data_IF_081766788354
#
_entry.id   IF_081766788354
#
_cell.length_a   1.000
_cell.length_b   1.000
_cell.length_c   1.000
_cell.angle_alpha   90.00
_cell.angle_beta   90.00
_cell.angle_gamma   90.00
#
_symmetry.space_group_name_H-M   'P 1'
#
loop_
_entity.id
_entity.type
_entity.pdbx_description
1 polymer ?
#
# COMPACT_ATOMS: atom_id res chain seq x y z
N UNK A 1 32.25 4.01 16.42
CA UNK A 1 30.78 4.20 16.07
C UNK A 1 30.21 5.48 16.42
N UNK A 2 29.74 6.12 15.11
CA UNK A 2 29.47 7.24 15.14
C UNK A 2 28.14 8.18 15.18
N UNK A 3 27.95 8.78 16.50
CA UNK A 3 27.04 9.65 16.42
C UNK A 3 26.61 9.98 15.34
N UNK A 4 26.02 10.03 14.38
CA UNK A 4 25.46 10.44 13.79
C UNK A 4 24.09 11.56 13.95
N UNK A 5 24.48 12.44 14.58
CA UNK A 5 23.24 13.64 15.06
C UNK A 5 23.17 13.89 13.13
N UNK A 6 22.02 13.13 12.63
CA UNK A 6 21.96 13.26 11.05
C UNK A 6 21.39 14.48 10.67
N UNK A 7 22.03 15.56 10.69
CA UNK A 7 21.42 16.61 9.66
C UNK A 7 21.50 16.57 8.29
N UNK A 8 22.18 14.93 7.79
CA UNK A 8 22.05 15.18 6.68
C UNK A 8 20.63 14.21 5.73
N UNK A 9 19.46 13.88 6.61
CA UNK A 9 18.61 12.99 6.13
C UNK A 9 17.32 14.40 5.77
N UNK A 10 17.45 14.15 4.64
CA UNK A 10 15.62 14.98 4.23
C UNK A 10 16.08 16.17 4.06
N UNK A 11 16.73 16.56 2.81
CA UNK A 11 15.69 17.40 1.99
C UNK A 11 14.06 17.77 1.63
N UNK A 12 13.39 16.94 2.00
CA UNK A 12 12.22 17.43 2.01
C UNK A 12 11.56 18.47 2.60
N UNK A 13 11.23 19.56 2.05
CA UNK A 13 10.84 20.84 2.20
C UNK A 13 10.00 20.80 2.98
N UNK A 14 9.78 21.55 4.44
CA UNK A 14 8.51 21.11 5.16
C UNK A 14 7.43 21.65 4.66
N UNK A 15 7.27 22.18 3.58
CA UNK A 15 5.98 22.17 2.70
C UNK A 15 5.16 21.32 1.99
N UNK A 16 5.93 20.27 2.50
CA UNK A 16 5.24 18.56 1.87
C UNK A 16 5.02 17.59 2.94
N UNK A 17 5.44 17.66 4.15
CA UNK A 17 5.52 17.28 5.33
C UNK A 17 4.32 17.42 6.32
N UNK A 18 4.05 16.15 6.63
CA UNK A 18 2.22 16.29 7.96
C UNK A 18 3.44 15.18 8.72
N UNK A 19 3.10 15.75 10.12
CA UNK A 19 3.61 15.65 11.64
C UNK A 19 2.61 13.78 11.82
N UNK A 20 3.46 12.89 11.49
CA UNK A 20 3.08 11.58 12.47
C UNK A 20 3.16 11.18 13.51
N UNK A 21 4.07 12.10 14.49
CA UNK A 21 5.03 11.73 15.45
C UNK A 21 3.71 11.47 16.61
N UNK A 22 2.51 11.94 16.64
CA UNK A 22 1.54 11.49 17.43
C UNK A 22 1.63 10.33 18.14
N UNK A 23 1.11 9.00 17.39
CA UNK A 23 1.29 7.93 17.68
C UNK A 23 2.09 7.30 18.25
N UNK A 24 3.39 7.53 17.53
CA UNK A 24 5.14 6.93 18.19
C UNK A 24 4.87 7.89 19.53
N UNK A 25 4.71 9.28 20.04
CA UNK A 25 4.82 9.40 21.26
C UNK A 25 3.68 8.73 22.01
N UNK A 26 2.96 8.69 21.79
CA UNK A 26 2.00 7.69 22.29
C UNK A 26 2.37 6.78 22.79
N UNK A 27 2.95 6.08 22.08
CA UNK A 27 3.63 4.11 21.99
C UNK A 27 4.82 4.22 23.14
N UNK A 28 5.86 5.26 22.91
CA UNK A 28 6.75 5.13 23.41
C UNK A 28 7.02 6.12 24.64
N UNK A 29 5.91 6.92 24.74
CA UNK A 29 5.58 7.17 26.60
C UNK A 29 4.78 5.84 27.84
N UNK A 30 3.96 5.19 26.56
CA UNK A 30 3.15 3.94 27.54
C UNK A 30 4.07 2.64 27.56
N UNK A 31 4.94 2.44 25.86
CA UNK A 31 5.82 1.09 26.32
C UNK A 31 7.29 1.51 26.24
N UNK A 32 8.47 0.89 26.72
CA UNK A 32 9.57 0.78 26.80
C UNK A 32 10.56 0.51 25.27
N UNK A 33 9.76 -0.20 24.05
CA UNK A 33 9.66 -0.20 22.79
C UNK A 33 8.05 0.54 21.82
N UNK A 34 8.66 0.50 20.38
CA UNK A 34 7.98 0.60 19.57
C UNK A 34 8.52 -0.46 18.13
N UNK A 35 7.24 -0.82 17.47
CA UNK A 35 7.60 -1.67 16.58
C UNK A 35 7.32 -0.96 15.23
N UNK A 36 7.58 0.12 14.37
CA UNK A 36 6.88 0.59 13.29
C UNK A 36 7.41 -0.07 11.70
N UNK A 37 5.72 -0.69 11.04
CA UNK A 37 5.60 -1.54 9.93
C UNK A 37 4.95 -0.57 9.05
N UNK A 38 5.84 -1.39 7.74
CA UNK A 38 4.91 -0.59 6.52
C UNK A 38 6.03 -0.90 5.48
N UNK A 39 5.32 -0.70 4.08
CA UNK A 39 6.14 -1.01 3.04
C UNK A 39 7.01 -0.01 3.05
N UNK A 40 8.12 0.28 2.03
CA UNK A 40 8.87 1.68 1.19
C UNK A 40 7.57 2.72 1.13
N UNK A 41 8.37 3.72 1.22
CA UNK A 41 7.86 5.07 0.60
C UNK A 41 6.42 5.33 1.52
N UNK A 42 6.31 4.54 2.70
CA UNK A 42 5.10 4.82 4.15
C UNK A 42 5.52 5.75 5.02
N UNK A 43 6.41 6.16 4.59
CA UNK A 43 6.88 7.76 5.87
C UNK A 43 7.24 7.33 7.29
N UNK A 44 7.69 5.89 7.74
CA UNK A 44 8.33 5.42 8.62
C UNK A 44 9.31 6.43 9.22
N UNK A 45 10.75 6.45 8.51
CA UNK A 45 11.91 6.84 8.99
C UNK A 45 11.64 8.28 9.33
N UNK A 46 10.66 9.37 7.89
CA UNK A 46 10.16 10.60 8.56
C UNK A 46 9.54 10.67 9.67
N UNK A 47 9.04 9.82 9.91
CA UNK A 47 8.37 9.99 11.55
C UNK A 47 8.93 9.69 12.91
N UNK A 48 9.76 8.51 12.49
CA UNK A 48 11.13 8.63 13.57
C UNK A 48 11.77 9.96 13.67
N UNK A 49 12.96 10.40 12.57
CA UNK A 49 13.08 11.37 12.09
C UNK A 49 12.83 12.74 13.19
N UNK A 50 11.03 13.09 12.83
CA UNK A 50 10.74 13.81 13.71
C UNK A 50 10.39 14.03 15.12
N UNK A 51 10.57 12.34 15.73
CA UNK A 51 10.45 12.26 17.23
C UNK A 51 11.52 12.51 17.28
N UNK A 52 13.15 12.05 16.85
CA UNK A 52 14.13 12.46 17.30
C UNK A 52 14.48 13.91 17.41
N UNK A 53 14.14 14.81 16.45
CA UNK A 53 14.36 16.38 16.34
C UNK A 53 13.33 17.23 17.53
N UNK A 54 12.20 16.34 18.22
CA UNK A 54 11.40 16.85 19.33
C UNK A 54 11.94 16.57 20.44
N UNK A 55 12.80 15.36 20.79
CA UNK A 55 13.26 14.83 21.77
C UNK A 55 14.54 15.35 21.76
N UNK A 56 15.01 16.62 22.29
CA UNK A 56 16.01 17.57 22.19
C UNK A 56 17.20 16.96 23.54
N UNK A 57 16.70 16.41 24.99
CA UNK A 57 17.15 15.81 25.48
C UNK A 57 17.55 14.27 26.00
N UNK A 58 17.26 14.05 24.30
CA UNK A 58 17.69 12.20 24.40
C UNK A 58 18.67 12.36 23.61
N UNK A 59 19.80 11.56 23.94
CA UNK A 59 20.68 10.94 23.35
C UNK A 59 20.14 9.98 22.21
N UNK A 60 20.16 9.83 20.82
CA UNK A 60 19.87 8.82 20.01
C UNK A 60 21.40 8.07 20.02
N UNK A 61 20.91 6.83 19.37
CA UNK A 61 21.85 5.58 18.76
C UNK A 61 20.93 4.87 17.53
N UNK A 62 21.92 5.18 15.84
CA UNK A 62 21.15 4.49 15.24
C UNK A 62 22.10 3.34 14.92
N UNK A 63 21.17 1.91 14.77
CA UNK A 63 21.69 0.92 14.59
C UNK A 63 21.17 0.12 13.43
N UNK A 64 21.58 0.41 12.06
CA UNK A 64 21.64 0.02 11.03
C UNK A 64 21.66 -1.80 10.37
N UNK A 65 20.54 -2.42 10.91
CA UNK A 65 20.30 -3.91 10.70
C UNK A 65 20.75 -4.60 9.81
N UNK A 66 20.62 -3.92 8.59
CA UNK A 66 21.66 -4.99 7.25
C UNK A 66 22.81 -5.03 7.16
N UNK A 67 23.38 -4.07 8.61
CA UNK A 67 24.66 -3.73 8.12
C UNK A 67 25.14 -5.21 8.95
N UNK A 68 24.71 -5.69 9.77
CA UNK A 68 24.76 -7.06 10.67
C UNK A 68 24.29 -8.04 9.50
N UNK A 69 25.88 -8.81 9.33
CA UNK A 69 25.56 -10.59 8.69
C UNK A 69 26.02 -11.37 9.76
N UNK A 70 26.72 -11.03 10.70
CA UNK A 70 26.71 -12.08 11.69
C UNK A 70 26.07 -11.87 13.02
N UNK A 71 25.53 -13.08 13.73
CA UNK A 71 24.87 -13.20 15.28
C UNK A 71 26.10 -12.54 15.88
N UNK A 72 27.00 -12.67 15.66
CA UNK A 72 27.53 -12.62 16.99
C UNK A 72 28.37 -11.17 17.04
N UNK A 73 28.96 -10.49 16.15
CA UNK A 73 28.88 -9.07 15.94
C UNK A 73 27.98 -8.39 16.60
N UNK A 74 26.08 -8.62 15.93
CA UNK A 74 25.19 -8.44 16.44
C UNK A 74 24.85 -8.13 17.43
N UNK A 75 25.21 -9.47 18.31
CA UNK A 75 25.16 -9.42 19.86
C UNK A 75 26.06 -8.68 20.72
N UNK A 76 27.22 -8.62 20.48
CA UNK A 76 28.43 -8.14 20.97
C UNK A 76 28.13 -6.27 20.53
N UNK A 77 27.61 -6.48 19.46
CA UNK A 77 27.12 -4.38 19.59
C UNK A 77 25.76 -4.12 20.32
N UNK A 78 24.84 -5.07 20.55
CA UNK A 78 23.72 -4.57 21.27
C UNK A 78 23.97 -4.72 22.92
N UNK A 79 25.50 -5.53 23.33
CA UNK A 79 25.67 -5.99 24.73
C UNK A 79 26.12 -4.49 24.94
N UNK A 80 27.31 -3.43 23.91
CA UNK A 80 28.17 -2.43 24.03
C UNK A 80 26.91 -1.13 24.30
N UNK A 81 25.46 -1.09 23.22
CA UNK A 81 24.87 -0.36 23.27
C UNK A 81 24.23 -0.22 25.02
N UNK A 82 23.82 -1.51 25.76
CA UNK A 82 23.32 -1.85 26.61
C UNK A 82 24.54 -1.08 27.82
N UNK A 83 25.34 -1.62 27.91
CA UNK A 83 25.89 -1.06 28.89
C UNK A 83 26.29 0.66 29.18
N UNK A 84 26.67 1.50 27.63
CA UNK A 84 25.85 2.32 27.74
C UNK A 84 24.82 3.13 28.32
N UNK A 85 23.33 2.78 28.08
CA UNK A 85 21.94 2.86 28.50
C UNK A 85 22.23 2.05 30.03
N UNK A 86 22.96 1.99 30.70
CA UNK A 86 23.11 1.75 32.24
C UNK A 86 23.48 3.24 32.42
N UNK A 87 24.31 4.18 32.02
CA UNK A 87 24.83 5.28 32.35
C UNK A 87 23.79 6.54 31.92
N UNK A 88 23.46 6.32 30.82
CA UNK A 88 22.87 7.66 30.10
C UNK A 88 21.76 7.14 29.77
N UNK A 89 20.57 8.00 29.15
CA UNK A 89 19.14 8.17 28.76
C UNK A 89 19.44 8.06 27.31
N UNK A 90 19.82 7.15 26.95
CA UNK A 90 19.37 6.72 25.03
C UNK A 90 18.50 5.96 25.08
N UNK A 91 17.65 6.43 23.45
CA UNK A 91 17.36 5.80 22.55
C UNK A 91 17.68 5.51 21.40
N UNK A 92 17.58 4.06 21.26
CA UNK A 92 18.22 3.39 19.95
C UNK A 92 16.78 3.02 19.09
N UNK A 93 18.03 3.23 18.28
CA UNK A 93 16.80 3.07 16.28
C UNK A 93 17.37 2.24 15.89
N UNK A 94 16.46 1.08 15.75
CA UNK A 94 16.99 -0.34 14.99
C UNK A 94 16.03 0.23 13.25
N UNK A 95 17.03 0.28 12.25
CA UNK A 95 16.70 0.41 11.30
C UNK A 95 17.02 -0.72 10.47
N UNK A 96 15.97 -0.64 8.74
CA UNK A 96 16.50 -1.49 7.47
C UNK A 96 16.35 -3.11 8.31
N UNK A 97 15.41 -3.15 9.06
CA UNK A 97 14.71 -4.94 9.35
C UNK A 97 14.42 -5.51 8.53
N UNK A 98 14.48 -5.07 7.32
CA UNK A 98 14.00 -5.51 6.07
C UNK A 98 14.79 -7.13 5.39
N UNK A 99 15.42 -7.55 6.10
CA UNK A 99 15.42 -9.21 6.02
C UNK A 99 15.23 -10.19 7.25
N UNK A 100 14.89 -11.21 7.04
CA UNK A 100 14.50 -12.09 8.31
C UNK A 100 15.77 -12.10 8.85
N UNK A 101 15.15 -11.46 10.16
CA UNK A 101 16.06 -11.75 11.62
C UNK A 101 16.14 -13.46 11.90
N UNK A 102 17.74 -13.86 12.18
CA UNK A 102 17.95 -15.47 12.88
C UNK A 102 17.24 -15.67 13.98
N UNK A 103 16.75 -16.23 14.78
CA UNK A 103 16.41 -17.09 15.82
C UNK A 103 16.86 -16.29 16.93
N UNK A 104 18.54 -15.99 16.77
CA UNK A 104 19.61 -16.11 17.91
C UNK A 104 19.80 -13.96 17.46
N UNK A 105 19.28 -13.39 16.52
CA UNK A 105 19.13 -11.92 16.67
C UNK A 105 18.08 -11.49 17.38
N UNK A 106 16.92 -12.20 17.03
CA UNK A 106 15.54 -12.06 17.54
C UNK A 106 15.56 -12.47 19.04
N UNK A 107 16.25 -12.95 19.48
CA UNK A 107 16.10 -13.69 20.97
C UNK A 107 17.36 -12.21 21.52
N UNK A 108 18.06 -12.36 20.91
CA UNK A 108 19.12 -10.73 21.61
C UNK A 108 18.32 -9.83 21.57
N UNK A 109 17.26 -9.18 20.65
CA UNK A 109 16.54 -7.89 20.63
C UNK A 109 15.57 -8.18 21.67
N UNK A 110 14.88 -9.33 22.19
CA UNK A 110 13.95 -9.23 23.01
C UNK A 110 14.49 -9.23 24.49
N UNK A 111 15.39 -9.94 24.84
CA UNK A 111 16.56 -10.01 25.94
C UNK A 111 17.03 -8.16 26.30
N UNK A 112 16.97 -7.34 24.65
CA UNK A 112 17.86 -6.27 25.05
C UNK A 112 16.67 -5.06 25.34
N UNK A 113 15.17 -5.54 24.96
CA UNK A 113 14.28 -4.51 25.27
C UNK A 113 13.75 -5.11 26.84
N UNK A 114 13.16 -6.32 27.26
CA UNK A 114 13.59 -6.89 28.14
C UNK A 114 13.96 -6.02 29.44
N UNK A 115 15.10 -5.92 29.25
CA UNK A 115 16.34 -5.13 30.59
C UNK A 115 16.70 -3.60 30.21
N UNK A 116 15.64 -2.86 29.41
CA UNK A 116 16.28 -1.29 29.42
C UNK A 116 15.55 -0.89 30.65
N UNK A 117 16.35 -0.20 30.95
CA UNK A 117 15.90 1.30 32.24
C UNK A 117 15.12 2.02 31.88
N UNK A 118 14.24 2.29 32.96
CA UNK A 118 13.84 3.52 33.00
C UNK A 118 14.05 4.91 32.03
N UNK A 119 13.24 5.42 31.24
CA UNK A 119 13.45 6.03 30.59
C UNK A 119 14.42 6.07 29.12
N UNK A 120 14.79 4.70 29.13
CA UNK A 120 15.72 4.28 27.60
C UNK A 120 14.28 3.70 26.90
N UNK A 121 14.59 3.56 25.54
CA UNK A 121 13.79 3.30 24.70
C UNK A 121 14.44 2.33 23.49
N UNK A 122 13.25 1.93 22.55
CA UNK A 122 13.52 1.25 21.42
C UNK A 122 12.68 1.47 20.71
N UNK A 123 13.12 2.04 19.46
CA UNK A 123 12.53 2.03 18.20
C UNK A 123 12.76 1.01 17.64
N UNK A 124 12.01 -0.06 16.82
CA UNK A 124 12.27 -0.45 15.57
C UNK A 124 11.48 0.33 14.16
N UNK A 125 11.99 -0.18 12.91
CA UNK A 125 11.32 0.36 11.67
C UNK A 125 11.82 -0.66 10.84
N UNK A 126 10.61 -1.42 10.03
CA UNK A 126 10.76 -2.26 9.21
C UNK A 126 9.78 -2.24 8.19
N UNK A 127 10.13 -2.93 7.20
CA UNK A 127 9.17 -3.16 5.78
C UNK A 127 8.62 -4.70 6.17
N UNK A 128 9.16 -5.46 7.14
CA UNK A 128 8.15 -6.97 7.66
C UNK A 128 7.58 -6.64 8.13
N UNK A 129 6.68 -8.13 9.03
CA UNK A 129 6.19 -8.35 10.24
C UNK A 129 7.51 -8.42 11.55
N UNK A 130 6.96 -8.33 12.50
CA UNK A 130 7.86 -8.37 14.02
C UNK A 130 8.12 -9.95 13.62
N UNK A 131 9.38 -10.21 13.56
CA UNK A 131 9.78 -11.64 13.72
C UNK A 131 8.89 -12.63 15.29
N UNK A 132 8.63 -13.70 14.75
CA UNK A 132 7.30 -14.62 15.99
C UNK A 132 8.28 -14.31 17.85
N UNK A 133 9.43 -14.06 17.38
CA UNK A 133 9.79 -14.02 19.19
C UNK A 133 9.81 -12.25 19.70
N UNK A 134 9.57 -11.66 18.87
CA UNK A 134 9.45 -10.23 18.91
C UNK A 134 8.16 -10.09 19.18
N UNK A 135 7.07 -10.90 19.03
CA UNK A 135 5.51 -10.61 18.80
C UNK A 135 5.77 -11.13 20.55
N UNK A 136 6.65 -11.60 20.93
CA UNK A 136 6.29 -11.68 22.31
C UNK A 136 6.29 -10.27 23.44
N UNK A 137 6.80 -9.42 23.00
CA UNK A 137 6.85 -8.05 23.25
C UNK A 137 5.91 -7.74 23.52
N UNK A 138 4.70 -7.75 22.32
CA UNK A 138 3.54 -7.01 22.56
C UNK A 138 2.67 -7.53 23.36
N UNK A 139 2.47 -8.89 23.67
CA UNK A 139 2.11 -10.10 24.37
C UNK A 139 2.53 -9.35 26.52
N UNK A 140 3.44 -9.08 26.23
CA UNK A 140 3.80 -8.65 27.82
C UNK A 140 4.09 -7.15 27.56
N UNK A 141 3.43 -6.58 27.17
CA UNK A 141 3.21 -5.15 26.90
C UNK A 141 4.70 -4.32 26.98
N UNK A 142 5.65 -4.97 26.62
CA UNK A 142 7.10 -3.83 26.43
C UNK A 142 7.15 -3.52 24.84
N UNK A 143 6.14 -3.51 24.15
CA UNK A 143 6.15 -3.09 23.26
C UNK A 143 4.89 -2.64 22.23
N UNK A 144 4.12 -1.37 21.72
CA UNK A 144 3.52 -1.13 21.11
C UNK A 144 4.23 -0.77 19.26
N UNK A 145 3.05 -1.47 18.31
CA UNK A 145 3.24 -1.81 16.88
C UNK A 145 2.22 -0.74 16.39
N UNK A 146 2.90 0.07 15.64
CA UNK A 146 2.29 1.06 14.78
C UNK A 146 2.05 0.12 13.44
N UNK A 147 1.07 0.54 12.77
CA UNK A 147 1.04 -0.15 11.44
C UNK A 147 1.13 0.61 10.20
N UNK A 148 1.44 0.20 8.94
CA UNK A 148 1.43 1.21 8.19
C UNK A 148 -0.09 2.31 7.90
N UNK A 149 -1.08 1.95 8.22
CA UNK A 149 -2.84 2.73 7.70
C UNK A 149 -2.21 4.00 8.80
N UNK A 150 -1.36 3.82 10.41
CA UNK A 150 -1.15 4.91 10.94
C UNK A 150 -0.74 6.08 10.47
N UNK A 151 0.33 5.83 9.69
CA UNK A 151 1.22 6.59 8.41
C UNK A 151 0.79 7.18 6.91
N UNK A 152 -0.41 6.76 6.93
CA UNK A 152 -0.90 6.94 5.54
C UNK A 152 -1.60 8.26 5.68
N UNK A 153 -1.32 9.11 5.01
CA UNK A 153 -2.21 10.72 4.85
C UNK A 153 -3.70 10.36 4.90
N UNK A 154 -4.17 11.24 5.84
CA UNK A 154 -5.81 11.53 5.45
C UNK A 154 -6.40 12.55 4.34
N UNK A 155 -7.40 12.93 3.78
CA UNK A 155 -7.57 13.43 2.95
C UNK A 155 -7.99 15.14 3.33
N UNK A 156 -7.69 15.29 5.24
CA UNK A 156 -7.85 16.38 5.56
C UNK A 156 -5.97 16.80 5.54
N UNK A 157 -5.65 15.99 5.70
CA UNK A 157 -3.84 16.25 5.88
C UNK A 157 -3.50 16.24 3.99
N UNK A 158 -3.69 15.95 3.36
CA UNK A 158 -3.28 16.10 1.60
C UNK A 158 -4.19 17.59 1.80
N UNK A 159 -5.08 17.71 2.03
CA UNK A 159 -5.73 18.94 1.74
C UNK A 159 -4.97 20.27 2.32
N UNK A 160 -4.22 19.31 3.64
CA UNK A 160 -2.99 20.68 4.40
C UNK A 160 -1.82 21.14 3.21
N UNK A 161 -1.48 19.85 2.75
CA UNK A 161 -0.30 20.07 1.67
C UNK A 161 -0.62 21.02 0.24
N UNK A 162 -2.05 20.34 -0.01
CA UNK A 162 -2.47 21.38 -1.33
C UNK A 162 -2.34 22.94 -0.91
N UNK A 163 -2.78 23.05 0.01
CA UNK A 163 -3.06 24.93 0.82
C UNK A 163 -1.77 25.52 0.69
N UNK A 164 -0.71 24.65 1.28
CA UNK A 164 0.08 24.88 1.61
C UNK A 164 1.38 25.02 0.09
N UNK A 165 0.89 24.54 -0.91
CA UNK A 165 1.51 24.28 -1.95
C UNK A 165 0.87 25.35 -2.89
N UNK A 166 -0.24 26.09 -2.64
CA UNK A 166 -1.41 26.25 -3.53
C UNK A 166 -1.78 26.14 -4.83
N UNK A 167 -1.68 24.29 -4.65
CA UNK A 167 -2.22 23.31 -5.87
C UNK A 167 -3.45 23.83 -5.90
N UNK A 168 -4.01 23.58 -7.52
CA UNK A 168 -5.04 23.66 -7.89
C UNK A 168 -6.46 22.69 -8.17
N UNK A 169 -5.35 20.76 -7.57
CA UNK A 169 -5.89 19.70 -7.48
C UNK A 169 -6.55 19.51 -6.18
N UNK A 170 -7.89 18.99 -6.52
CA UNK A 170 -8.79 18.55 -5.18
C UNK A 170 -7.61 17.19 -4.27
N UNK A 171 -8.20 17.39 -3.02
CA UNK A 171 -7.12 16.35 -1.98
C UNK A 171 -7.87 14.93 -2.20
N UNK A 172 -9.18 14.92 -2.49
CA UNK A 172 -9.72 13.28 -2.59
C UNK A 172 -9.79 12.84 -3.74
N UNK A 173 -8.79 13.74 -5.15
CA UNK A 173 -8.69 13.15 -6.00
C UNK A 173 -7.47 12.74 -5.95
N UNK A 174 -6.20 13.50 -5.57
CA UNK A 174 -5.07 12.97 -5.23
C UNK A 174 -4.90 11.23 -4.14
N UNK A 175 -6.23 11.45 -3.09
CA UNK A 175 -6.19 10.71 -2.17
C UNK A 175 -7.01 9.40 -3.01
N UNK A 176 -7.70 9.12 -3.85
CA UNK A 176 -8.21 8.34 -4.04
C UNK A 176 -7.28 7.39 -5.68
N UNK A 177 -6.20 8.09 -6.11
CA UNK A 177 -4.85 7.90 -6.64
C UNK A 177 -4.08 7.26 -5.40
N UNK A 178 -3.85 7.47 -4.95
CA UNK A 178 -2.04 7.33 -4.29
C UNK A 178 -2.92 6.64 -2.49
N UNK A 179 -4.04 6.70 -2.43
CA UNK A 179 -4.25 5.85 -0.90
C UNK A 179 -4.00 6.74 0.67
N UNK A 180 -3.82 8.06 -0.03
CA UNK A 180 -2.71 8.41 0.82
C UNK A 180 -1.42 8.19 1.45
N UNK A 181 -1.12 7.36 0.35
CA UNK A 181 0.54 7.00 0.04
C UNK A 181 1.64 8.03 0.57
N UNK A 182 2.35 8.40 1.43
CA UNK A 182 2.67 9.47 1.77
C UNK A 182 4.04 10.11 1.13
N UNK A 183 5.19 8.85 0.18
CA UNK A 183 6.22 9.10 -0.67
C UNK A 183 5.43 9.80 -2.14
N UNK A 184 4.13 8.94 -2.06
CA UNK A 184 3.21 9.56 -3.82
C UNK A 184 2.83 10.64 -3.31
N UNK A 185 1.93 10.70 -2.54
CA UNK A 185 1.46 12.16 -2.52
C UNK A 185 2.44 13.63 -2.29
N UNK A 186 3.51 13.30 -1.68
CA UNK A 186 4.42 14.42 -1.65
C UNK A 186 5.28 14.54 -3.35
N UNK A 187 5.22 13.51 -3.89
CA UNK A 187 5.95 13.27 -4.88
C UNK A 187 4.64 14.10 -6.18
N UNK A 188 3.55 13.49 -5.94
CA UNK A 188 2.88 14.74 -6.63
C UNK A 188 2.66 15.91 -6.44
N UNK A 189 2.67 16.44 -5.41
CA UNK A 189 3.06 17.28 -4.61
C UNK A 189 3.99 18.59 -5.22
N UNK A 190 4.98 17.79 -5.39
CA UNK A 190 6.29 18.27 -5.81
C UNK A 190 6.46 18.50 -7.26
N UNK A 191 5.52 17.68 -8.04
CA UNK A 191 5.48 17.67 -10.02
C UNK A 191 4.54 18.81 -10.28
N UNK A 192 3.28 18.73 -9.33
CA UNK A 192 2.24 20.01 -9.45
C UNK A 192 3.20 21.44 -9.44
N UNK A 193 3.55 21.40 -8.33
CA UNK A 193 4.23 22.85 -8.29
C UNK A 193 5.30 23.19 -9.06
N UNK A 194 6.43 22.20 -9.17
CA UNK A 194 7.51 22.62 -10.22
C UNK A 194 6.64 22.75 -11.85
N UNK A 195 5.22 21.98 -12.15
CA UNK A 195 4.42 22.58 -13.89
C UNK A 195 3.75 23.98 -13.21
N UNK A 196 3.35 24.36 -12.02
CA UNK A 196 2.84 26.13 -11.91
C UNK A 196 3.81 26.82 -11.90
N UNK A 197 5.36 26.38 -11.27
CA UNK A 197 6.28 27.62 -11.54
C UNK A 197 6.51 27.84 -12.88
N UNK A 198 6.52 26.53 -13.79
CA UNK A 198 6.57 26.57 -14.99
C UNK A 198 5.86 27.36 -16.13
N UNK A 199 4.77 27.32 -15.00
CA UNK A 199 3.27 28.25 -16.13
C UNK A 199 2.52 26.74 -16.94
N UNK A 200 2.95 26.02 -16.57
CA UNK A 200 2.32 24.59 -17.20
C UNK A 200 0.88 24.50 -16.58
N UNK A 201 -0.21 23.96 -17.17
CA UNK A 201 -1.00 23.35 -16.88
C UNK A 201 -0.84 21.63 -16.76
N UNK A 202 -1.42 20.84 -15.68
CA UNK A 202 -1.37 19.68 -15.79
C UNK A 202 -2.49 19.01 -14.98
N UNK A 203 -2.96 17.93 -15.32
CA UNK A 203 -3.79 17.01 -14.74
C UNK A 203 -3.71 16.13 -14.07
N UNK A 204 -4.15 15.50 -12.92
CA UNK A 204 -3.84 14.10 -12.31
C UNK A 204 -3.23 13.35 -13.15
N UNK A 205 -3.78 12.89 -14.39
CA UNK A 205 -4.05 11.50 -14.97
C UNK A 205 -2.98 11.98 -15.83
N UNK A 206 -2.22 12.83 -16.06
CA UNK A 206 -0.83 12.86 -16.94
C UNK A 206 0.24 12.92 -16.08
N UNK A 207 -0.27 13.45 -14.57
CA UNK A 207 0.81 13.22 -13.61
C UNK A 207 1.38 11.48 -13.20
N UNK A 208 -0.18 11.40 -13.06
CA UNK A 208 0.25 9.65 -12.73
C UNK A 208 0.80 8.95 -13.81
N UNK A 209 0.19 9.00 -14.96
CA UNK A 209 0.91 8.32 -16.09
C UNK A 209 2.45 9.00 -16.59
N UNK A 210 2.84 9.54 -15.85
CA UNK A 210 4.25 10.40 -16.07
C UNK A 210 5.54 9.07 -16.10
N UNK A 211 6.38 9.51 -16.53
CA UNK A 211 7.65 8.57 -16.45
C UNK A 211 8.20 8.88 -15.26
N UNK A 212 8.09 9.62 -14.24
CA UNK A 212 8.70 9.64 -13.24
C UNK A 212 7.81 9.13 -12.07
N UNK A 213 6.22 9.11 -11.97
CA UNK A 213 5.79 8.81 -11.09
C UNK A 213 5.84 6.90 -11.64
N UNK A 214 5.78 6.89 -12.60
CA UNK A 214 6.12 5.06 -13.01
C UNK A 214 6.99 4.75 -12.64
N UNK A 215 8.18 5.12 -12.67
CA UNK A 215 9.67 4.95 -12.49
C UNK A 215 9.99 4.87 -10.94
N UNK A 216 9.35 6.15 -10.03
CA UNK A 216 9.55 5.94 -8.71
C UNK A 216 8.64 4.40 -7.97
N UNK A 217 7.39 4.68 -8.67
CA UNK A 217 6.67 3.74 -8.13
C UNK A 217 7.30 1.76 -8.34
N UNK A 218 7.83 1.65 -9.53
CA UNK A 218 8.60 0.35 -9.98
C UNK A 218 9.69 0.43 -9.39
N UNK A 219 10.72 1.03 -8.93
CA UNK A 219 11.79 1.47 -8.22
C UNK A 219 11.26 1.47 -6.85
N UNK A 220 11.10 2.15 -6.37
CA UNK A 220 11.11 2.30 -4.78
C UNK A 220 9.94 1.57 -4.13
N UNK A 221 8.96 1.56 -4.40
CA UNK A 221 8.04 0.62 -4.10
C UNK A 221 8.03 -0.90 -4.20
N UNK A 222 7.32 -1.04 -5.75
CA UNK A 222 7.32 -2.25 -6.11
C UNK A 222 8.49 -2.97 -6.01
N UNK A 223 9.75 -2.50 -6.40
CA UNK A 223 11.43 -3.43 -6.59
C UNK A 223 11.60 -3.70 -5.15
N UNK A 224 10.64 -3.59 -3.83
CA UNK A 224 10.78 -3.87 -2.94
C UNK A 224 10.14 -5.54 -2.29
N UNK A 225 9.12 -5.58 -3.29
CA UNK A 225 8.10 -6.77 -2.80
C UNK A 225 9.06 -8.25 -3.56
N UNK A 226 9.44 -9.12 -2.81
CA UNK A 226 9.23 -10.45 -3.11
C UNK A 226 8.46 -10.86 -4.53
N UNK A 227 9.72 -11.74 -5.53
CA UNK A 227 8.77 -12.34 -6.74
C UNK A 227 7.10 -13.00 -6.73
N UNK A 228 7.20 -13.58 -5.79
CA UNK A 228 5.75 -14.01 -5.32
C UNK A 228 4.84 -13.23 -5.15
N UNK A 229 4.81 -12.06 -4.18
CA UNK A 229 4.32 -10.64 -3.54
C UNK A 229 3.73 -9.79 -5.43
N UNK A 230 5.13 -9.62 -6.01
CA UNK A 230 4.78 -8.90 -7.75
C UNK A 230 3.75 -10.00 -8.33
N UNK A 231 3.94 -10.71 -8.61
CA UNK A 231 3.43 -11.79 -8.89
C UNK A 231 1.74 -11.90 -9.14
N UNK A 232 1.36 -11.47 -7.56
CA UNK A 232 0.09 -11.94 -6.92
C UNK A 232 -0.69 -10.27 -7.16
N UNK A 233 0.68 -9.28 -7.13
CA UNK A 233 -0.12 -7.37 -7.29
C UNK A 233 -0.80 -7.89 -8.66
N UNK A 234 0.56 -8.15 -9.84
CA UNK A 234 0.34 -7.86 -11.32
C UNK A 234 -1.31 -8.83 -11.29
N UNK A 235 -1.60 -9.83 -11.00
CA UNK A 235 -2.69 -10.42 -10.98
C UNK A 235 -3.80 -10.09 -10.15
N UNK A 236 -3.94 -9.78 -9.34
CA UNK A 236 -4.70 -8.72 -8.43
C UNK A 236 -5.27 -7.38 -9.20
N UNK A 237 -4.34 -7.12 -9.75
CA UNK A 237 -4.05 -5.80 -10.47
C UNK A 237 -4.97 -5.77 -11.79
N UNK A 238 -5.18 -6.93 -12.62
CA UNK A 238 -6.70 -7.08 -13.68
C UNK A 238 -7.69 -7.56 -12.97
N UNK A 239 -8.25 -8.19 -11.86
CA UNK A 239 -8.96 -8.46 -10.97
C UNK A 239 -9.85 -7.13 -10.62
N UNK A 240 -11.09 -6.98 -10.67
CA UNK A 240 -11.96 -6.58 -9.64
C UNK A 240 -11.39 -6.74 -8.49
N UNK A 241 -11.46 -7.70 -8.17
CA UNK A 241 -10.87 -8.19 -6.43
C UNK A 241 -10.15 -9.43 -7.04
N UNK A 242 -9.83 -10.59 -5.53
CA UNK A 242 -9.00 -11.58 -5.58
C UNK A 242 -9.34 -11.75 -4.19
N UNK A 243 -9.45 -13.36 -4.16
CA UNK A 243 -9.54 -14.07 -2.71
C UNK A 243 -8.80 -15.63 -2.58
N UNK A 244 -9.05 -16.28 -1.74
CA UNK A 244 -8.08 -17.54 -1.17
C UNK A 244 -8.45 -18.50 -1.96
N UNK A 245 -10.09 -18.51 -2.26
CA UNK A 245 -11.17 -19.44 -2.96
C UNK A 245 -10.86 -19.51 -4.68
N UNK A 246 -10.11 -18.13 -5.15
CA UNK A 246 -9.84 -18.07 -6.26
C UNK A 246 -8.45 -18.66 -6.61
N UNK A 247 -7.43 -17.78 -5.60
CA UNK A 247 -6.25 -18.50 -5.72
C UNK A 247 -6.24 -20.05 -5.77
N UNK A 248 -6.70 -20.83 -5.32
CA UNK A 248 -6.99 -22.12 -5.00
C UNK A 248 -7.93 -22.66 -6.41
N UNK A 249 -8.69 -22.34 -7.09
CA UNK A 249 -9.50 -22.77 -7.87
C UNK A 249 -8.77 -22.78 -9.30
N UNK A 250 -8.46 -21.36 -9.38
CA UNK A 250 -8.35 -20.74 -10.52
C UNK A 250 -5.97 -21.05 -11.18
N UNK A 251 -5.49 -20.64 -9.62
CA UNK A 251 -3.94 -20.72 -9.84
C UNK A 251 -3.48 -21.90 -8.87
N UNK A 252 -4.54 -22.59 -7.96
CA UNK A 252 -3.96 -23.98 -7.53
C UNK A 252 -2.91 -23.22 -6.39
N UNK A 253 -2.91 -22.70 -5.90
CA UNK A 253 -2.80 -21.94 -4.87
C UNK A 253 -2.76 -21.64 -3.32
N UNK A 254 -2.74 -22.65 -2.34
CA UNK A 254 -3.53 -23.02 -1.27
C UNK A 254 -3.35 -21.93 -0.46
N UNK A 255 -1.97 -21.36 -0.45
CA UNK A 255 -1.32 -20.52 0.49
C UNK A 255 -1.50 -18.78 -0.13
N UNK A 256 -2.89 -18.87 -0.67
CA UNK A 256 -2.97 -17.54 -1.52
C UNK A 256 -3.42 -16.56 -0.44
N UNK A 257 -4.12 -16.76 0.50
CA UNK A 257 -5.26 -15.92 1.38
C UNK A 257 -3.24 -15.24 2.20
N UNK A 258 -2.76 -16.42 2.34
CA UNK A 258 -1.76 -15.32 3.13
C UNK A 258 -0.68 -14.42 2.64
N UNK A 259 -0.55 -14.87 1.24
CA UNK A 259 0.18 -13.51 0.69
C UNK A 259 -1.10 -12.19 0.17
N UNK A 260 -2.26 -12.73 0.50
CA UNK A 260 -3.03 -11.62 0.03
C UNK A 260 -3.15 -10.69 1.44
N UNK A 261 -3.38 -11.27 2.42
CA UNK A 261 -3.39 -10.62 3.76
C UNK A 261 -1.91 -9.81 4.27
N UNK A 262 -0.53 -10.59 3.42
CA UNK A 262 0.76 -9.99 3.90
C UNK A 262 0.59 -8.54 2.66
N UNK A 263 -0.41 -8.42 1.90
CA UNK A 263 -0.29 -7.28 0.50
C UNK A 263 -1.21 -6.27 1.27
N UNK A 264 -2.16 -6.85 1.79
CA UNK A 264 -2.95 -6.25 2.21
C UNK A 264 -2.26 -5.30 3.25
N UNK A 265 -1.84 -5.80 4.48
CA UNK A 265 -1.06 -5.34 5.26
C UNK A 265 -0.05 -4.10 5.09
N UNK A 266 0.14 -4.59 3.86
CA UNK A 266 1.35 -3.20 3.45
C UNK A 266 0.65 -2.52 2.52
N UNK A 267 -0.33 -2.52 2.10
CA UNK A 267 -1.59 -1.43 1.89
C UNK A 267 -1.36 -1.32 -0.24
N UNK A 268 -0.39 -2.57 -0.37
CA UNK A 268 -1.14 -2.79 -1.50
C UNK A 268 -2.54 -3.47 -2.10
N UNK A 269 -3.14 -4.22 -1.24
CA UNK A 269 -4.63 -4.89 -1.76
C UNK A 269 -5.64 -3.77 -0.39
N UNK A 270 -6.78 -3.91 -1.17
CA UNK A 270 -7.60 -3.38 0.04
C UNK A 270 -8.63 -4.24 0.02
N UNK A 271 -9.51 -4.36 1.41
CA UNK A 271 -10.59 -4.93 1.50
C UNK A 271 -11.98 -4.49 0.92
N UNK A 272 -12.40 -4.65 0.31
CA UNK A 272 -13.34 -4.14 -0.20
C UNK A 272 -14.80 -4.71 -0.30
N UNK A 273 -14.95 -5.82 0.13
CA UNK A 273 -15.89 -7.30 0.69
C UNK A 273 -15.25 -8.38 1.56
N UNK A 274 -16.28 -9.18 1.83
CA UNK A 274 -15.68 -10.41 3.19
C UNK A 274 -14.98 -11.62 2.09
N UNK A 275 -13.62 -10.82 2.69
CA UNK A 275 -12.77 -11.72 1.98
C UNK A 275 -12.58 -11.29 0.83
N UNK A 276 -12.65 -10.03 0.13
CA UNK A 276 -12.52 -9.69 -1.29
C UNK A 276 -11.37 -8.46 -1.22
N UNK A 277 -10.18 -8.59 -1.85
CA UNK A 277 -9.87 -7.92 -2.03
C UNK A 277 -9.03 -7.27 -3.07
N UNK A 278 -9.24 -5.85 -3.51
CA UNK A 278 -8.74 -5.18 -4.48
C UNK A 278 -7.62 -4.32 -4.29
N UNK A 279 -6.67 -4.69 -5.37
CA UNK A 279 -5.71 -3.78 -5.43
C UNK A 279 -6.14 -2.25 -5.46
N UNK A 280 -5.27 -1.58 -4.69
CA UNK A 280 -5.10 -0.42 -4.43
C UNK A 280 -4.72 0.55 -6.10
N UNK A 281 -5.71 1.53 -6.01
CA UNK A 281 -5.65 2.42 -7.27
C UNK A 281 -4.22 2.87 -7.71
N UNK A 282 -3.58 3.21 -6.79
CA UNK A 282 -1.69 3.17 -7.42
C UNK A 282 -1.19 2.70 -8.06
N UNK A 283 -1.89 1.04 -7.40
CA UNK A 283 -0.79 -0.30 -8.22
C UNK A 283 -1.92 -0.51 -9.00
N UNK A 284 -2.91 -0.33 -9.51
CA UNK A 284 -3.43 -0.62 -10.58
C UNK A 284 -3.09 -0.64 -11.86
N UNK A 285 -2.54 -1.50 -12.62
CA UNK A 285 -1.80 -1.28 -14.06
C UNK A 285 -2.64 -1.23 -14.81
N UNK A 286 -3.51 0.12 -15.63
CA UNK A 286 -4.36 -0.01 -17.02
C UNK A 286 -4.50 -1.47 -17.66
N UNK A 287 -5.28 -1.74 -17.70
CA UNK A 287 -5.94 -3.27 -18.14
C UNK A 287 -5.31 -3.10 -19.99
N UNK A 288 -3.68 -3.56 -19.47
CA UNK A 288 -3.21 -3.36 -21.38
C UNK A 288 -4.05 -3.83 -21.78
N UNK A 289 -4.66 -3.94 -23.31
CA UNK A 289 -5.40 -4.19 -24.28
C UNK A 289 -4.67 -5.41 -25.22
N UNK A 290 -3.82 -6.28 -24.46
CA UNK A 290 -2.74 -6.88 -25.26
C UNK A 290 -3.58 -8.22 -25.37
N UNK A 291 -3.99 -8.92 -26.76
CA UNK A 291 -4.64 -9.95 -26.83
C UNK A 291 -3.68 -11.63 -26.09
N UNK A 292 -2.82 -11.33 -25.59
CA UNK A 292 -1.43 -12.39 -24.79
C UNK A 292 -2.99 -13.13 -23.17
N UNK A 293 -3.40 -11.72 -22.95
CA UNK A 293 -4.48 -11.84 -21.57
C UNK A 293 -5.93 -12.22 -22.08
N UNK A 294 -6.54 -12.74 -23.09
CA UNK A 294 -7.95 -13.38 -23.35
C UNK A 294 -7.79 -14.30 -22.76
N UNK A 295 -7.24 -15.84 -22.46
CA UNK A 295 -7.57 -16.70 -22.04
C UNK A 295 -7.52 -16.69 -20.19
N UNK A 296 -7.11 -15.60 -19.71
CA UNK A 296 -7.04 -15.30 -18.81
C UNK A 296 -8.37 -14.28 -18.24
N UNK A 297 -8.63 -13.70 -19.11
CA UNK A 297 -10.05 -13.03 -18.87
C UNK A 297 -11.09 -13.59 -18.66
N UNK A 298 -11.00 -14.51 -19.44
CA UNK A 298 -12.15 -15.90 -20.06
C UNK A 298 -12.10 -16.63 -18.46
N UNK A 299 -11.01 -17.26 -18.02
CA UNK A 299 -10.93 -17.72 -17.18
C UNK A 299 -11.55 -17.12 -15.91
N UNK A 300 -11.44 -16.20 -15.51
CA UNK A 300 -11.22 -15.27 -14.46
C UNK A 300 -12.79 -14.94 -14.49
N UNK A 301 -13.41 -14.37 -15.69
CA UNK A 301 -14.65 -14.44 -15.88
C UNK A 301 -15.86 -15.21 -15.54
N UNK A 302 -15.23 -16.34 -15.99
CA UNK A 302 -15.92 -17.51 -15.58
C UNK A 302 -16.01 -18.19 -14.21
N UNK A 303 -15.47 -17.81 -13.90
CA UNK A 303 -14.84 -18.67 -12.06
C UNK A 303 -15.84 -16.85 -11.41
N UNK A 304 -16.17 -15.88 -11.71
CA UNK A 304 -16.64 -15.04 -10.84
C UNK A 304 -18.34 -15.41 -11.46
N UNK A 305 -18.94 -15.70 -12.55
CA UNK A 305 -20.03 -16.30 -13.15
C UNK A 305 -20.41 -17.24 -12.42
N UNK A 306 -19.43 -18.47 -11.67
CA UNK A 306 -19.80 -19.67 -11.43
C UNK A 306 -20.29 -19.05 -9.70
N UNK A 307 -19.48 -18.28 -9.21
CA UNK A 307 -19.44 -18.03 -8.00
C UNK A 307 -20.51 -16.60 -7.56
N UNK A 308 -21.57 -16.81 -8.83
CA UNK A 308 -22.82 -15.50 -8.85
C UNK A 308 -22.12 -14.34 -8.60
N UNK A 309 -21.29 -13.64 -9.14
CA UNK A 309 -20.33 -12.32 -9.25
C UNK A 309 -20.15 -11.84 -10.62
N UNK A 310 -21.73 -11.87 -11.21
CA UNK A 310 -22.25 -11.68 -12.00
C UNK A 310 -21.53 -10.38 -12.80
N UNK A 311 -21.75 -8.83 -12.16
CA UNK A 311 -21.06 -8.04 -12.09
C UNK A 311 -19.13 -7.65 -12.86
N UNK A 312 -18.87 -8.69 -11.61
CA UNK A 312 -17.18 -8.89 -11.94
C UNK A 312 -16.92 -9.80 -13.08
N UNK A 313 -17.49 -10.98 -13.31
CA UNK A 313 -17.96 -11.31 -14.70
C UNK A 313 -17.82 -11.03 -15.82
N UNK A 314 -18.96 -10.38 -15.71
CA UNK A 314 -19.06 -9.15 -16.98
C UNK A 314 -17.81 -8.07 -17.25
N UNK A 315 -17.27 -7.43 -16.43
CA UNK A 315 -16.16 -6.70 -16.65
C UNK A 315 -14.99 -7.70 -17.25
N UNK A 316 -14.28 -9.21 -16.78
CA UNK A 316 -14.06 -9.86 -17.23
C UNK A 316 -14.10 -10.04 -18.54
N UNK A 317 -15.69 -10.36 -19.01
CA UNK A 317 -15.40 -11.00 -20.50
C UNK A 317 -15.57 -9.77 -21.17
N UNK A 318 -15.63 -8.62 -20.76
CA UNK A 318 -15.73 -6.84 -21.57
C UNK A 318 -14.16 -7.01 -22.25
N UNK A 319 -13.11 -7.33 -20.96
CA UNK A 319 -11.51 -6.94 -21.15
C UNK A 319 -11.33 -8.26 -21.71
N UNK A 320 -11.81 -9.53 -22.18
CA UNK A 320 -11.71 -10.54 -22.72
C UNK A 320 -11.34 -10.28 -24.69
N UNK A 321 -11.91 -8.89 -24.85
CA UNK A 321 -12.54 -8.79 -26.27
C UNK A 321 -12.74 -9.90 -27.03
N UNK A 322 -14.24 -10.95 -26.38
CA UNK A 322 -14.15 -12.30 -27.60
C UNK A 322 -15.87 -11.28 -27.04
N UNK A 323 -16.16 -11.41 -28.66
CA UNK A 323 -17.77 -11.11 -28.91
C UNK A 323 -18.81 -11.89 -28.77
N UNK A 324 -18.35 -13.63 -29.18
CA UNK A 324 -19.10 -14.59 -28.39
C UNK A 324 -19.18 -15.26 -27.13
N UNK A 325 -18.11 -14.76 -26.74
CA UNK A 325 -17.96 -15.05 -24.86
C UNK A 325 -18.93 -13.81 -24.63
N UNK A 326 -18.88 -13.07 -24.77
CA UNK A 326 -19.46 -11.52 -24.47
C UNK A 326 -21.10 -12.29 -24.49
N UNK A 327 -21.52 -12.03 -25.54
CA UNK A 327 -23.00 -12.59 -25.71
C UNK A 327 -23.38 -13.72 -25.46
N UNK A 328 -22.62 -14.72 -24.90
CA UNK A 328 -23.43 -15.90 -24.40
C UNK A 328 -23.48 -15.69 -22.79
N UNK A 329 -22.26 -14.92 -22.73
CA UNK A 329 -22.54 -14.39 -21.19
C UNK A 329 -24.00 -13.85 -20.96
N UNK A 330 -24.01 -12.54 -21.66
CA UNK A 330 -25.14 -11.81 -21.82
C UNK A 330 -26.44 -12.44 -22.18
N UNK A 331 -26.10 -13.38 -22.63
CA UNK A 331 -27.92 -14.39 -22.61
C UNK A 331 -28.16 -15.01 -21.25
N UNK A 332 -27.20 -15.69 -21.02
CA UNK A 332 -27.16 -16.54 -19.50
C UNK A 332 -27.67 -16.02 -18.44
N UNK A 333 -26.96 -14.15 -18.42
CA UNK A 333 -27.58 -13.46 -17.15
C UNK A 333 -28.33 -12.34 -17.65
N UNK A 334 -29.00 -12.46 -18.62
CA UNK A 334 -29.73 -11.56 -19.22
C UNK A 334 -30.91 -10.79 -18.04
N UNK A 335 -31.14 -11.45 -16.66
CA UNK A 335 -32.24 -11.69 -15.73
C UNK A 335 -31.55 -10.16 -14.66
N UNK A 336 -30.04 -10.99 -14.55
CA UNK A 336 -29.48 -9.75 -13.58
C UNK A 336 -28.49 -8.27 -14.00
N UNK A 337 -28.06 -8.46 -15.25
CA UNK A 337 -27.85 -7.05 -15.34
C UNK A 337 -28.04 -6.02 -16.11
N UNK A 338 -29.58 -5.98 -16.47
CA UNK A 338 -29.81 -5.13 -16.57
C UNK A 338 -29.81 -3.87 -15.16
N UNK A 339 -29.35 -4.77 -13.58
CA UNK A 339 -29.65 -4.57 -12.85
C UNK A 339 -28.29 -4.01 -12.02
N UNK A 340 -27.26 -4.11 -12.48
CA UNK A 340 -26.18 -4.19 -12.33
C UNK A 340 -25.47 -2.66 -13.28
N UNK A 341 -24.45 -2.09 -12.46
CA UNK A 341 -24.13 -0.62 -12.75
C UNK A 341 -23.13 -1.25 -13.79
N UNK A 342 -23.49 -0.51 -14.82
CA UNK A 342 -23.05 -0.59 -16.19
C UNK A 342 -21.92 0.38 -16.66
N UNK A 343 -21.53 1.27 -15.91
CA UNK A 343 -20.89 2.20 -16.35
C UNK A 343 -19.10 2.04 -16.80
N UNK A 344 -18.43 0.87 -16.49
CA UNK A 344 -17.36 0.43 -16.39
C UNK A 344 -17.53 -0.37 -18.01
N UNK A 345 -18.50 -1.05 -18.54
CA UNK A 345 -18.73 -1.59 -20.03
C UNK A 345 -18.65 -0.48 -20.93
N UNK A 346 -17.52 -0.18 -21.66
CA UNK A 346 -17.54 1.38 -21.68
C UNK A 346 -18.21 1.26 -23.35
N UNK A 347 -18.61 1.78 -23.54
CA UNK A 347 -20.17 1.63 -24.05
C UNK A 347 -19.72 1.98 -25.63
N UNK A 348 -18.78 2.60 -26.07
CA UNK A 348 -18.67 2.79 -28.04
C UNK A 348 -18.03 1.91 -28.41
N UNK A 349 -17.54 1.14 -27.83
CA UNK A 349 -16.72 -0.09 -28.64
C UNK A 349 -17.54 -1.44 -28.48
N UNK A 350 -19.02 -1.62 -28.14
CA UNK A 350 -19.73 -2.54 -28.28
C UNK A 350 -21.48 -2.11 -28.27
N UNK A 351 -21.38 -0.89 -28.99
CA UNK A 351 -22.66 -0.63 -29.31
C UNK A 351 -23.09 -0.84 -30.84
N UNK A 352 -22.13 -1.04 -31.42
CA UNK A 352 -22.68 -1.48 -33.04
C UNK A 352 -22.97 -2.79 -33.11
N UNK A 353 -22.20 -3.75 -32.15
CA UNK A 353 -21.38 -4.99 -32.67
C UNK A 353 -22.25 -6.30 -31.62
N UNK A 354 -23.03 -5.64 -30.56
CA UNK A 354 -23.95 -6.91 -29.63
C UNK A 354 -25.32 -6.69 -29.59
N UNK A 355 -26.17 -6.56 -30.57
CA UNK A 355 -28.00 -6.22 -29.99
C UNK A 355 -28.02 -6.32 -28.52
N UNK A 356 -27.89 -7.34 -28.09
CA UNK A 356 -28.20 -8.10 -26.84
C UNK A 356 -27.44 -7.13 -25.61
N UNK A 357 -26.28 -6.59 -26.05
CA UNK A 357 -25.90 -5.76 -24.74
C UNK A 357 -26.59 -4.59 -24.96
N UNK A 358 -26.79 -4.32 -26.24
CA UNK A 358 -27.66 -2.73 -25.86
C UNK A 358 -29.06 -2.91 -25.81
N UNK A 359 -29.33 -4.00 -26.02
CA UNK A 359 -30.92 -4.01 -25.14
C UNK A 359 -30.86 -3.86 -23.49
N UNK A 360 -29.87 -4.72 -23.29
CA UNK A 360 -29.26 -4.87 -22.00
C UNK A 360 -29.20 -3.36 -21.22
N UNK A 361 -28.29 -2.86 -21.80
CA UNK A 361 -27.86 -1.44 -21.17
C UNK A 361 -29.19 -0.60 -21.43
N UNK A 362 -30.45 -0.29 -22.54
CA UNK A 362 -31.14 -0.05 -22.56
C UNK A 362 -32.08 -0.23 -20.88
N UNK A 363 -32.06 -1.86 -20.68
CA UNK A 363 -32.91 -1.59 -19.42
C UNK A 363 -32.21 -1.39 -18.52
N UNK A 364 -31.14 -1.34 -18.21
CA UNK A 364 -30.66 -1.26 -16.91
C UNK A 364 -30.63 0.67 -17.02
N UNK A 365 -30.70 1.52 -17.92
CA UNK A 365 -31.22 3.07 -17.73
C UNK A 365 -32.39 2.90 -17.72
N UNK A 366 -33.41 2.03 -17.97
CA UNK A 366 -34.90 2.38 -17.79
C UNK A 366 -35.08 2.45 -16.03
N UNK A 367 -34.69 1.05 -15.75
CA UNK A 367 -34.48 0.32 -14.35
C UNK A 367 -33.91 1.75 -13.63
N UNK A 368 -32.63 2.40 -13.66
CA UNK A 368 -31.79 3.37 -13.09
C UNK A 368 -32.53 4.52 -12.73
N UNK A 369 -33.92 5.33 -14.02
CA UNK A 369 -34.22 6.02 -14.40
C UNK A 369 -33.03 7.39 -14.83
N UNK A 370 -32.48 6.44 -15.62
CA UNK A 370 -31.28 7.28 -16.07
C UNK A 370 -31.84 7.47 -17.46
N UNK A 371 -32.65 8.60 -18.04
CA UNK A 371 -33.13 8.53 -18.96
C UNK A 371 -32.41 9.03 -20.12
N UNK A 372 -31.17 10.57 -19.60
CA UNK A 372 -30.48 10.12 -21.10
C UNK A 372 -29.17 9.57 -21.34
N UNK A 373 -29.27 8.13 -20.49
CA UNK A 373 -28.67 6.75 -21.03
C UNK A 373 -29.56 5.85 -21.92
N UNK A 374 -30.62 6.23 -22.23
CA UNK A 374 -31.24 5.53 -22.78
C UNK A 374 -31.48 5.76 -24.66
N UNK A 375 -31.10 7.32 -24.74
CA UNK A 375 -30.86 7.83 -26.54
C UNK A 375 -29.54 6.81 -26.62
N UNK A 376 -28.69 6.87 -26.61
CA UNK A 376 -27.55 6.49 -26.65
C UNK A 376 -27.01 4.93 -26.47
#
# INVERSE_FOLDING_TARGET
MTLQRTDEVLTFTKEHYIDKTQELKKGIETFPSIFIEGAAESGKTVAVNMLMKEQKDTDFVLFLMDREKDDGSFIRKLSLIRRRMEKEKIWVVCENMNQPLSDAKAEALVEFVKRLADGNRCIFVSREKPHRKILELLWKEKMHLISQKSLLFSIEEIESICKRNSLAVRAKDIFRETGGWPGCVCLLARMFRNKMEAGESATLSEMRNSYEVAGYIDSEILGTLSKRESDFLEIGSWCPWINGKMCEDIWKISDGMETIKNLERKGFLIECGKEQYATAALFRKEACRQNSKRKFWMTVGAWYEAEGFIKEGLFCMTNANEKEALKTFAIRNYAEIPFIDMGFVAAERWKETIPEICFLRGMNCYFSQNIEGMDK
#
